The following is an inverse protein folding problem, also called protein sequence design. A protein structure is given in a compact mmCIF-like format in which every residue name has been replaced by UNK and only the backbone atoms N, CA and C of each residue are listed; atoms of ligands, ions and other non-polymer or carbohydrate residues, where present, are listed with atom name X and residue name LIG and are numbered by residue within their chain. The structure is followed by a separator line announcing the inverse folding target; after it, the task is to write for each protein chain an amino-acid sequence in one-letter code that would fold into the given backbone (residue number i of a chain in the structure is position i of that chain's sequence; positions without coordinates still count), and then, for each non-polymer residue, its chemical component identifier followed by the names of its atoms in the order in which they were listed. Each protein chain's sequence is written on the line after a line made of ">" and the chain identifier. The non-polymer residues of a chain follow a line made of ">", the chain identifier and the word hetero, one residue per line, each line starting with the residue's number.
data_IF_138819149733
#
_entry.id   IF_138819149733
#
_cell.length_a   1.000
_cell.length_b   1.000
_cell.length_c   1.000
_cell.angle_alpha   90.00
_cell.angle_beta   90.00
_cell.angle_gamma   90.00
#
_symmetry.space_group_name_H-M   'P 1'
#
loop_
_entity.id
_entity.type
_entity.pdbx_description
1 polymer ?
#
# COMPACT_ATOMS: atom_id res chain seq x y z
N UNK A 1 19.21 3.10 35.71
CA UNK A 1 18.81 1.93 35.36
C UNK A 1 19.29 1.80 33.41
N UNK A 2 20.47 1.66 33.51
CA UNK A 2 20.68 1.45 32.30
C UNK A 2 20.09 0.17 31.55
N UNK A 3 18.92 0.41 30.55
CA UNK A 3 18.46 -0.55 29.75
C UNK A 3 19.53 -1.05 28.27
N UNK A 4 20.64 -1.57 28.52
CA UNK A 4 21.15 -1.98 27.49
C UNK A 4 20.78 -2.66 26.35
N UNK A 5 19.61 -2.04 25.55
CA UNK A 5 18.93 -2.51 24.52
C UNK A 5 19.75 -3.18 23.66
N UNK A 6 20.98 -4.07 23.50
CA UNK A 6 21.46 -4.33 22.67
C UNK A 6 21.28 -5.63 22.30
N UNK A 7 20.32 -5.89 21.69
CA UNK A 7 20.07 -6.87 21.18
C UNK A 7 20.58 -7.27 20.05
N UNK A 8 21.70 -7.25 19.83
CA UNK A 8 22.21 -7.32 18.27
C UNK A 8 21.83 -8.63 17.38
N UNK A 9 21.11 -8.82 16.62
CA UNK A 9 20.66 -9.94 16.05
C UNK A 9 22.05 -10.98 15.54
N UNK A 10 22.70 -11.63 16.11
CA UNK A 10 23.98 -12.65 16.15
C UNK A 10 23.78 -13.28 14.15
N UNK A 11 23.67 -12.63 13.39
CA UNK A 11 24.29 -13.06 12.54
C UNK A 11 24.96 -14.26 11.94
N UNK A 12 24.38 -15.76 11.64
CA UNK A 12 24.96 -17.08 12.03
C UNK A 12 26.10 -16.76 10.35
N UNK A 13 26.47 -18.19 10.46
CA UNK A 13 27.55 -18.48 9.03
C UNK A 13 26.72 -18.64 8.07
N UNK A 14 24.86 -19.46 8.43
CA UNK A 14 23.92 -19.55 7.59
C UNK A 14 23.13 -18.72 6.57
N UNK A 15 22.82 -17.08 7.98
CA UNK A 15 22.46 -16.58 7.54
C UNK A 15 22.64 -15.82 6.39
N UNK A 16 24.29 -15.70 6.20
CA UNK A 16 25.48 -15.12 5.65
C UNK A 16 24.93 -15.51 4.30
N UNK A 17 25.29 -17.10 3.89
CA UNK A 17 25.11 -17.65 2.65
C UNK A 17 23.72 -17.73 2.51
N UNK A 18 22.69 -17.88 2.90
CA UNK A 18 21.24 -17.62 2.28
C UNK A 18 21.03 -16.32 1.94
N UNK A 19 21.12 -15.15 2.78
CA UNK A 19 21.12 -13.96 2.51
C UNK A 19 21.99 -13.79 0.98
N UNK A 20 23.06 -14.10 0.43
CA UNK A 20 23.74 -13.85 -0.56
C UNK A 20 23.29 -14.49 -1.67
N UNK A 21 22.53 -16.24 -1.28
CA UNK A 21 21.90 -16.56 -2.59
C UNK A 21 20.50 -15.60 -2.70
N UNK A 22 19.68 -15.05 -1.82
CA UNK A 22 18.42 -14.78 -1.91
C UNK A 22 18.97 -13.09 -2.77
N UNK A 23 19.95 -12.36 -2.41
CA UNK A 23 20.35 -10.88 -3.04
C UNK A 23 20.89 -11.24 -4.37
N UNK A 24 21.64 -12.61 -4.73
CA UNK A 24 22.12 -12.64 -5.98
C UNK A 24 21.15 -13.30 -7.21
N UNK A 25 20.12 -13.93 -6.62
CA UNK A 25 18.95 -14.68 -7.26
C UNK A 25 18.41 -13.69 -8.33
N UNK A 26 18.73 -14.02 -9.64
CA UNK A 26 17.94 -13.12 -10.99
C UNK A 26 16.45 -13.32 -10.96
N UNK A 27 15.97 -14.36 -10.67
CA UNK A 27 14.58 -14.46 -10.40
C UNK A 27 14.01 -13.36 -9.46
N UNK A 28 14.45 -12.99 -8.48
CA UNK A 28 14.09 -11.79 -7.12
C UNK A 28 14.32 -10.94 -7.59
N UNK A 29 15.56 -10.15 -8.19
CA UNK A 29 15.49 -9.26 -8.85
C UNK A 29 14.82 -8.03 -9.88
N UNK A 30 14.77 -9.31 -10.92
CA UNK A 30 13.36 -9.30 -11.79
C UNK A 30 12.08 -9.26 -11.56
N UNK A 31 11.41 -9.78 -10.64
CA UNK A 31 10.32 -9.57 -9.81
C UNK A 31 10.50 -8.15 -9.36
N UNK A 32 11.60 -7.99 -8.18
CA UNK A 32 11.35 -6.21 -7.85
C UNK A 32 11.41 -5.49 -8.99
N UNK A 33 12.19 -5.58 -9.52
CA UNK A 33 12.35 -4.53 -11.16
C UNK A 33 10.87 -4.66 -11.57
N UNK A 34 10.50 -5.45 -11.99
CA UNK A 34 9.25 -5.28 -12.92
C UNK A 34 8.21 -4.69 -11.85
N UNK A 35 8.15 -5.11 -10.87
CA UNK A 35 6.85 -4.40 -9.46
C UNK A 35 7.33 -2.98 -9.51
N UNK A 36 8.42 -2.52 -9.43
CA UNK A 36 8.80 -1.60 -9.12
C UNK A 36 8.44 0.06 -10.19
N UNK A 37 8.63 -0.89 -11.33
CA UNK A 37 8.22 -0.21 -13.10
C UNK A 37 6.53 -0.19 -12.93
N UNK A 38 6.04 -1.10 -13.02
CA UNK A 38 4.66 -1.03 -12.46
C UNK A 38 3.82 -0.18 -12.04
N UNK A 39 4.35 -0.11 -10.59
CA UNK A 39 3.87 0.85 -9.63
C UNK A 39 3.97 2.53 -10.32
N UNK A 40 5.64 2.62 -10.64
CA UNK A 40 5.87 3.72 -11.25
C UNK A 40 5.07 4.23 -12.33
N UNK A 41 4.57 3.44 -13.36
CA UNK A 41 3.69 3.58 -14.56
C UNK A 41 2.37 3.68 -13.84
N UNK A 42 2.15 3.10 -12.95
CA UNK A 42 0.74 3.26 -12.38
C UNK A 42 0.15 4.67 -11.68
N UNK A 43 1.41 5.34 -11.26
CA UNK A 43 0.96 6.72 -10.42
C UNK A 43 0.01 7.69 -11.75
N UNK A 44 1.24 7.73 -12.65
CA UNK A 44 0.39 8.89 -13.40
C UNK A 44 -1.19 8.72 -14.05
N UNK A 45 -1.68 7.21 -14.44
CA UNK A 45 -2.67 6.74 -14.82
C UNK A 45 -3.50 6.80 -13.28
N UNK A 46 -3.70 6.53 -11.87
CA UNK A 46 -4.19 6.81 -10.89
C UNK A 46 -4.42 8.43 -10.73
N UNK A 47 -3.48 9.32 -10.93
CA UNK A 47 -3.68 10.61 -11.21
C UNK A 47 -4.85 10.77 -12.27
N UNK A 48 -4.49 10.75 -13.52
CA UNK A 48 -5.71 10.90 -14.37
C UNK A 48 -6.91 10.16 -13.98
N UNK A 49 -6.83 9.26 -13.80
CA UNK A 49 -8.33 8.75 -12.92
C UNK A 49 -8.74 9.33 -12.22
N UNK A 50 -8.39 9.47 -11.21
CA UNK A 50 -8.69 10.51 -9.70
C UNK A 50 -9.34 12.18 -10.35
N UNK A 51 -8.36 12.68 -11.52
CA UNK A 51 -8.84 13.59 -12.00
C UNK A 51 -10.14 13.77 -13.23
N UNK A 52 -10.54 12.46 -13.44
CA UNK A 52 -11.39 12.17 -14.51
C UNK A 52 -13.07 12.14 -13.85
N UNK A 53 -12.57 11.13 -12.93
CA UNK A 53 -13.72 11.35 -11.52
C UNK A 53 -14.11 12.56 -11.30
N UNK A 54 -13.50 13.48 -10.55
CA UNK A 54 -13.76 14.81 -10.35
C UNK A 54 -14.59 15.43 -11.57
N UNK A 55 -14.62 15.09 -12.50
CA UNK A 55 -15.12 15.98 -13.63
C UNK A 55 -16.18 15.46 -14.34
N UNK A 56 -16.44 14.34 -13.79
CA UNK A 56 -17.58 13.65 -14.19
C UNK A 56 -18.90 14.06 -13.60
N UNK A 57 -19.96 14.52 -14.09
CA UNK A 57 -20.92 15.04 -13.62
C UNK A 57 -22.41 13.50 -13.18
N UNK A 58 -22.24 12.57 -13.72
CA UNK A 58 -23.10 12.08 -13.94
C UNK A 58 -22.79 10.50 -12.97
N UNK A 59 -21.70 11.05 -11.73
CA UNK A 59 -21.20 9.98 -10.90
C UNK A 59 -22.14 11.02 -9.02
N UNK A 60 -23.03 10.27 -8.79
CA UNK A 60 -23.16 10.54 -7.63
C UNK A 60 -22.50 11.01 -6.58
N UNK A 61 -22.40 12.44 -5.88
CA UNK A 61 -21.38 12.36 -4.60
C UNK A 61 -21.13 11.68 -4.14
N UNK A 62 -21.83 10.99 -3.74
CA UNK A 62 -21.07 10.23 -2.45
C UNK A 62 -20.41 8.72 -3.02
N UNK A 63 -21.29 8.43 -4.00
CA UNK A 63 -20.14 7.33 -5.02
C UNK A 63 -18.71 7.63 -5.31
N UNK A 64 -18.41 8.85 -5.71
CA UNK A 64 -17.45 9.74 -6.28
C UNK A 64 -16.75 10.29 -4.93
N UNK A 65 -16.74 10.25 -3.62
CA UNK A 65 -15.88 10.52 -2.37
C UNK A 65 -16.09 9.10 -2.19
N UNK A 66 -16.04 8.13 -2.30
CA UNK A 66 -16.00 6.91 -1.64
C UNK A 66 -14.69 6.69 -2.88
N UNK A 67 -15.13 6.73 -4.34
CA UNK A 67 -14.11 6.10 -5.11
C UNK A 67 -12.72 7.21 -5.29
N UNK A 68 -12.96 8.26 -4.82
CA UNK A 68 -11.69 9.12 -4.56
C UNK A 68 -11.29 8.33 -3.25
N UNK A 69 -11.14 8.56 -2.49
CA UNK A 69 -10.53 7.35 -1.46
C UNK A 69 -10.14 6.55 -1.71
N UNK A 70 -10.69 5.39 -2.30
CA UNK A 70 -10.11 4.04 -3.03
C UNK A 70 -8.84 4.60 -4.00
N UNK A 71 -9.04 5.14 -4.39
CA UNK A 71 -8.11 5.27 -5.89
C UNK A 71 -6.62 6.55 -4.71
N UNK A 72 -6.77 7.24 -3.95
CA UNK A 72 -5.84 7.31 -3.20
C UNK A 72 -5.26 6.57 -2.32
N UNK A 73 -6.01 5.67 -1.71
CA UNK A 73 -5.48 4.25 -1.20
C UNK A 73 -4.35 3.54 -1.83
N UNK A 74 -4.81 3.40 -3.31
CA UNK A 74 -4.33 2.48 -4.24
C UNK A 74 -3.03 3.16 -4.66
N UNK A 75 -2.97 4.19 -4.56
CA UNK A 75 -1.68 5.42 -5.04
C UNK A 75 -0.50 5.53 -4.34
N UNK A 76 -1.06 5.52 -2.47
CA UNK A 76 0.02 5.83 -1.56
C UNK A 76 0.46 4.15 -1.05
N UNK A 77 -0.26 2.84 -1.72
CA UNK A 77 0.07 1.58 -1.98
C UNK A 77 1.20 0.98 -2.93
N UNK A 78 0.79 1.98 -3.79
CA UNK A 78 1.70 1.78 -5.07
C UNK A 78 3.08 2.87 -5.22
N UNK A 79 3.07 3.72 -4.58
CA UNK A 79 4.23 4.77 -3.86
C UNK A 79 4.93 4.14 -2.75
N UNK A 80 3.94 3.43 -1.84
CA UNK A 80 4.74 2.47 -0.68
C UNK A 80 5.59 1.43 -1.33
N UNK A 81 5.02 0.98 -2.40
CA UNK A 81 5.73 -0.28 -3.55
C UNK A 81 7.13 0.27 -3.97
N UNK A 82 7.02 1.09 -4.27
CA UNK A 82 8.12 1.99 -5.03
C UNK A 82 9.73 2.23 -3.96
N UNK A 83 9.03 2.84 -3.17
CA UNK A 83 9.87 3.09 -1.51
C UNK A 83 10.59 1.97 -1.71
N UNK A 84 9.83 0.49 -1.23
CA UNK A 84 9.81 -0.42 -0.89
C UNK A 84 11.11 -1.42 -1.73
N UNK A 85 10.65 -1.58 -2.78
CA UNK A 85 11.48 -1.99 -3.80
C UNK A 85 12.67 -1.89 -4.78
N UNK A 86 12.55 -0.41 -4.46
CA UNK A 86 13.63 0.45 -4.96
C UNK A 86 14.62 0.22 -3.26
N UNK A 87 14.37 0.28 -2.81
CA UNK A 87 14.79 0.27 -1.16
C UNK A 87 15.89 -1.08 -1.15
N UNK A 88 15.02 -2.20 -1.59
CA UNK A 88 15.32 -3.77 -1.68
C UNK A 88 16.38 -3.84 -3.10
N UNK A 89 16.25 -2.78 -3.83
CA UNK A 89 16.88 -3.20 -5.16
C UNK A 89 18.15 -2.86 -5.12
N UNK A 90 17.89 -1.10 -4.83
CA UNK A 90 19.72 -0.64 -3.71
C UNK A 90 20.41 -1.42 -3.06
N UNK A 91 20.24 -2.15 -2.31
CA UNK A 91 20.93 -2.67 -0.99
C UNK A 91 21.13 -4.36 -1.82
N UNK A 92 20.36 -5.10 -2.53
CA UNK A 92 20.51 -6.21 -2.97
C UNK A 92 22.18 -5.79 -4.20
N UNK A 93 21.72 -4.70 -5.02
CA UNK A 93 23.05 -4.73 -5.56
C UNK A 93 23.86 -3.89 -5.27
N UNK A 94 24.30 -3.08 -3.89
CA UNK A 94 25.14 -2.83 -3.49
C UNK A 94 26.59 -3.68 -3.43
N UNK A 95 27.75 -3.38 -3.42
CA UNK A 95 28.61 -4.70 -3.35
C UNK A 95 28.24 -4.63 -1.49
N UNK A 96 28.22 -5.87 -1.14
CA UNK A 96 28.47 -5.72 0.33
C UNK A 96 29.72 -6.78 0.61
N UNK A 97 30.35 -6.69 1.57
CA UNK A 97 31.79 -7.69 2.31
C UNK A 97 30.69 -9.32 3.04
N UNK A 98 29.68 -9.16 3.79
CA UNK A 98 28.60 -9.84 4.39
C UNK A 98 27.51 -10.16 4.17
N UNK A 99 26.98 -11.23 4.06
CA UNK A 99 25.14 -11.39 3.73
C UNK A 99 24.86 -10.50 4.93
N UNK A 100 25.04 -10.75 5.83
CA UNK A 100 24.42 -10.13 7.33
C UNK A 100 24.41 -8.55 7.00
N UNK A 101 24.49 -7.61 6.31
CA UNK A 101 24.75 -6.43 5.87
C UNK A 101 23.20 -6.25 5.19
N UNK A 102 22.70 -6.92 4.83
CA UNK A 102 21.59 -7.11 3.66
C UNK A 102 20.27 -7.13 4.39
N UNK A 103 20.41 -7.82 5.68
CA UNK A 103 19.71 -7.86 6.90
C UNK A 103 19.00 -6.54 7.32
N UNK A 104 17.42 -6.44 6.94
CA UNK A 104 17.21 -5.52 7.13
C UNK A 104 16.91 -5.48 9.04
N UNK A 105 17.16 -3.96 9.48
CA UNK A 105 16.91 -3.68 10.63
C UNK A 105 14.96 -4.08 10.92
N UNK A 106 14.41 -4.69 11.97
CA UNK A 106 12.94 -4.77 12.10
C UNK A 106 12.20 -3.66 12.24
N UNK A 107 13.57 -2.24 12.85
CA UNK A 107 12.35 -1.21 12.44
C UNK A 107 12.26 -0.60 10.79
N UNK A 108 13.02 -0.95 10.10
CA UNK A 108 12.89 -0.64 8.74
C UNK A 108 11.81 -1.57 8.01
N UNK A 109 12.05 -2.94 8.62
CA UNK A 109 10.97 -4.17 8.04
C UNK A 109 9.88 -3.08 8.68
N UNK A 110 9.61 -3.28 9.31
CA UNK A 110 8.16 -2.71 10.38
C UNK A 110 7.61 -0.95 9.32
N UNK A 111 8.49 0.00 9.67
CA UNK A 111 8.26 1.00 8.60
C UNK A 111 7.82 0.85 7.22
N UNK A 112 8.49 0.13 6.50
CA UNK A 112 8.38 0.10 5.09
C UNK A 112 7.08 -0.86 4.90
N UNK A 113 6.58 -2.05 5.43
CA UNK A 113 5.60 -2.90 5.51
C UNK A 113 4.50 -2.06 6.05
N UNK A 114 4.37 -1.19 6.82
CA UNK A 114 3.06 -0.90 7.73
C UNK A 114 2.09 -0.29 6.69
N UNK A 115 2.83 0.74 5.67
CA UNK A 115 1.92 1.44 4.67
C UNK A 115 0.89 0.32 3.59
N UNK A 116 2.06 -0.59 3.47
CA UNK A 116 1.73 -1.52 2.34
C UNK A 116 0.41 -2.05 2.97
N UNK A 117 0.52 -3.04 4.09
CA UNK A 117 -0.83 -3.79 4.39
C UNK A 117 -1.44 -2.65 5.01
N UNK A 118 -1.84 -1.73 5.25
CA UNK A 118 -2.65 -0.55 6.07
C UNK A 118 -3.65 -0.01 4.58
N UNK A 119 -2.85 -0.10 3.63
CA UNK A 119 -3.70 0.39 2.16
C UNK A 119 -3.91 -0.85 1.88
N UNK A 120 -3.79 -2.16 2.17
CA UNK A 120 -4.27 -3.08 1.50
C UNK A 120 -5.73 -3.00 2.21
N UNK A 121 -5.72 -3.53 3.32
CA UNK A 121 -6.57 -3.61 3.90
C UNK A 121 -7.80 -2.20 3.64
N UNK A 122 -7.56 -1.11 4.23
CA UNK A 122 -8.27 -0.02 3.13
C UNK A 122 -8.50 0.02 1.77
N UNK A 123 -7.81 -0.80 0.80
CA UNK A 123 -8.81 -0.84 -0.53
C UNK A 123 -9.38 -1.99 -0.19
N UNK A 124 -9.05 -3.55 0.45
CA UNK A 124 -9.77 -4.55 0.38
C UNK A 124 -12.31 -3.68 0.89
N UNK A 125 -11.54 -2.70 2.31
CA UNK A 125 -12.40 -2.35 3.26
C UNK A 125 -13.64 -1.05 2.15
N UNK A 126 -12.76 -0.30 1.79
CA UNK A 126 -13.37 0.68 0.28
C UNK A 126 -14.04 -0.16 -1.07
N UNK A 127 -13.42 -1.05 -0.95
CA UNK A 127 -14.53 -2.19 -2.40
C UNK A 127 -15.92 -3.00 -1.03
N UNK A 128 -15.73 -2.89 -0.54
CA UNK A 128 -16.98 -3.87 0.67
C UNK A 128 -17.81 -2.19 0.80
N UNK A 129 -17.42 -0.97 1.05
CA UNK A 129 -18.23 0.13 1.37
C UNK A 129 -18.76 0.80 -0.36
N UNK A 130 -18.11 0.14 -1.04
CA UNK A 130 -18.97 0.90 -2.43
C UNK A 130 -20.00 0.17 -2.91
N UNK A 131 -19.42 -1.40 -2.53
CA UNK A 131 -20.89 -2.32 -2.99
C UNK A 131 -22.13 -1.77 -1.68
N UNK A 132 -22.20 -1.71 -0.68
CA UNK A 132 -22.95 -1.22 0.24
C UNK A 132 -23.54 0.29 -0.35
N UNK A 133 -22.78 1.08 -0.42
CA UNK A 133 -23.53 2.12 -1.25
C UNK A 133 -24.52 1.96 -2.25
N UNK A 134 -23.84 0.88 -3.37
CA UNK A 134 -24.41 0.79 -4.22
C UNK A 134 -26.18 0.25 -3.84
N UNK A 135 -25.97 -0.73 -2.79
CA UNK A 135 -27.29 -1.68 -2.15
C UNK A 135 -28.11 -0.19 -1.05
N UNK A 136 -27.89 0.19 -0.82
CA UNK A 136 -28.13 1.71 -0.29
C UNK A 136 -29.09 2.24 -1.53
N UNK A 137 -28.48 2.97 -2.69
CA UNK A 137 -28.87 3.67 -3.44
C UNK A 137 -29.80 2.98 -4.00
N UNK A 138 -29.91 1.87 -4.49
CA UNK A 138 -30.84 0.54 -4.93
C UNK A 138 -31.86 0.73 -4.50
N UNK A 139 -31.99 0.50 -3.06
CA UNK A 139 -33.04 0.11 -1.91
C UNK A 139 -33.69 1.60 -1.50
N UNK A 140 -33.44 2.14 -1.32
CA UNK A 140 -33.74 3.65 -1.15
C UNK A 140 -33.11 4.74 -1.64
N UNK A 141 -33.61 4.54 -3.01
CA UNK A 141 -33.41 5.92 -3.97
C UNK A 141 -33.88 7.33 -3.96
N UNK A 142 -35.12 7.26 -3.12
CA UNK A 142 -35.77 8.40 -3.17
C UNK A 142 -35.31 9.16 -1.82
N UNK A 143 -34.77 8.52 -0.64
CA UNK A 143 -34.57 9.11 0.29
C UNK A 143 -32.29 9.24 0.07
N UNK A 144 -32.03 8.31 -0.68
CA UNK A 144 -30.70 8.40 -0.76
C UNK A 144 -30.48 9.89 -1.57
N UNK A 145 -31.13 10.03 -2.29
CA UNK A 145 -30.79 11.50 -3.43
C UNK A 145 -30.74 13.26 -2.71
N UNK A 146 -32.09 12.61 -1.71
CA UNK A 146 -31.92 13.93 -0.67
C UNK A 146 -30.69 13.63 0.49
N UNK A 147 -29.91 12.67 0.46
CA UNK A 147 -28.79 12.27 1.83
C UNK A 147 -27.84 12.64 1.48
N UNK A 148 -26.51 13.33 2.14
CA UNK A 148 -25.14 14.13 1.50
C UNK A 148 -24.71 13.71 1.98
N UNK A 149 -24.83 12.39 3.41
CA UNK A 149 -24.50 12.20 4.24
C UNK A 149 -23.84 10.82 4.60
N UNK A 150 -24.67 10.14 3.58
CA UNK A 150 -24.12 8.67 3.51
C UNK A 150 -22.82 8.13 3.61
N UNK A 151 -21.74 8.91 2.37
CA UNK A 151 -20.22 8.80 2.24
C UNK A 151 -20.10 9.01 3.49
N UNK A 152 -19.81 10.12 4.24
CA UNK A 152 -19.45 10.60 5.03
C UNK A 152 -19.50 9.29 6.33
N UNK A 153 -21.06 8.75 6.54
CA UNK A 153 -21.40 7.78 7.66
C UNK A 153 -20.12 6.37 7.20
N UNK A 154 -20.07 6.13 5.83
CA UNK A 154 -19.53 4.36 5.20
C UNK A 154 -18.30 5.01 5.62
N UNK A 155 -17.27 6.23 4.96
CA UNK A 155 -16.12 6.01 5.80
C UNK A 155 -15.83 6.20 7.24
N UNK A 156 -16.74 6.64 8.18
CA UNK A 156 -16.66 6.77 9.60
C UNK A 156 -16.78 5.75 10.07
N UNK A 157 -17.82 4.62 9.44
CA UNK A 157 -17.93 3.20 10.17
C UNK A 157 -16.40 2.44 9.67
N UNK A 158 -16.27 2.68 7.92
CA UNK A 158 -14.53 2.46 7.77
C UNK A 158 -13.66 2.64 8.87
N UNK A 159 -13.13 3.71 8.80
CA UNK A 159 -12.00 4.25 10.13
C UNK A 159 -12.38 3.62 11.23
N UNK A 160 -13.58 3.71 11.66
CA UNK A 160 -13.80 2.73 12.84
C UNK A 160 -13.83 0.88 13.36
N UNK A 161 -13.45 0.77 11.64
CA UNK A 161 -13.10 -1.01 11.56
C UNK A 161 -11.51 -1.39 11.78
N UNK A 162 -10.89 -0.06 11.94
CA UNK A 162 -9.54 0.00 11.83
C UNK A 162 -9.08 0.64 13.30
#
# INVERSE_FOLDING_TARGET
>A
MNMNVSNTFRCTEDDDQIMRAISTSPTLLSVLFIQATLSIIAQPLLVLAIRNIFRMSLIHRNTKIILIVYLTAIMVHSMSRILLHTTDLVIYLSPHESGCEIIPSVMRCFIMRVPLNYTIYLSCSSTFMIALERLISTYKAKIYESNKSVAFLLLALQARAF
#
